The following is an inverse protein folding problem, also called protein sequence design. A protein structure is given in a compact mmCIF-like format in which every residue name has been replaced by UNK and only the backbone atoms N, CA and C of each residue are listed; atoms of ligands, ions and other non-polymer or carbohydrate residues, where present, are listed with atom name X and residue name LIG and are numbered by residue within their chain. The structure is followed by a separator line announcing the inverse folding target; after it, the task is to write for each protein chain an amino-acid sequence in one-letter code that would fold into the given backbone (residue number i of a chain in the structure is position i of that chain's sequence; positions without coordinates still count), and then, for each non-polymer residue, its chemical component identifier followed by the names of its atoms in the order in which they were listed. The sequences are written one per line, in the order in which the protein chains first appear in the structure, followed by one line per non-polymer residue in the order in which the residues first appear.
data_IF_532609983747
#
_entry.id   IF_532609983747
#
_cell.length_a   1.000
_cell.length_b   1.000
_cell.length_c   1.000
_cell.angle_alpha   90.00
_cell.angle_beta   90.00
_cell.angle_gamma   90.00
#
_symmetry.space_group_name_H-M   'P 1'
#
loop_
_entity.id
_entity.type
_entity.pdbx_description
1 polymer ?
#
# COMPACT_ATOMS: atom_id res chain seq x y z
N UNK A 1 -10.01 -1.15 -28.08
CA UNK A 1 -9.86 -2.23 -27.39
C UNK A 1 -11.34 -2.50 -26.88
N UNK A 2 -11.86 -3.43 -27.14
CA UNK A 2 -13.44 -3.81 -26.37
C UNK A 2 -13.07 -4.49 -25.22
N UNK A 3 -13.46 -3.64 -24.18
CA UNK A 3 -13.27 -4.29 -23.11
C UNK A 3 -15.00 -5.43 -22.63
N UNK A 4 -14.30 -6.79 -22.45
CA UNK A 4 -14.85 -7.69 -22.93
C UNK A 4 -15.96 -7.56 -21.32
N UNK A 5 -16.86 -7.91 -21.54
CA UNK A 5 -18.03 -7.65 -20.42
C UNK A 5 -17.44 -8.60 -19.30
N UNK A 6 -17.31 -8.08 -18.14
CA UNK A 6 -17.09 -9.14 -17.13
C UNK A 6 -18.16 -10.26 -16.59
N UNK A 7 -18.02 -11.01 -16.94
CA UNK A 7 -18.74 -12.59 -16.28
C UNK A 7 -19.53 -12.25 -14.94
N UNK A 8 -20.48 -12.35 -14.95
CA UNK A 8 -21.09 -12.26 -13.71
C UNK A 8 -21.50 -13.97 -13.12
N UNK A 9 -21.00 -14.21 -11.78
CA UNK A 9 -21.08 -15.23 -11.11
C UNK A 9 -21.83 -15.05 -10.14
N UNK A 10 -22.41 -15.77 -9.89
CA UNK A 10 -22.83 -16.23 -8.32
C UNK A 10 -22.13 -16.90 -7.06
N UNK A 11 -21.97 -16.19 -6.40
CA UNK A 11 -20.75 -17.06 -4.64
C UNK A 11 -21.85 -17.47 -3.65
N UNK A 12 -21.92 -18.71 -3.05
CA UNK A 12 -22.41 -18.44 -1.78
C UNK A 12 -21.76 -17.99 -0.92
N UNK A 13 -22.78 -17.33 0.37
CA UNK A 13 -21.94 -16.63 1.15
C UNK A 13 -22.80 -16.56 2.64
N UNK A 14 -23.13 -16.48 4.03
CA UNK A 14 -23.46 -16.23 4.94
C UNK A 14 -24.09 -15.05 4.46
N UNK A 15 -25.56 -15.43 5.18
CA UNK A 15 -26.44 -14.58 4.96
C UNK A 15 -25.92 -13.31 6.02
N UNK A 16 -25.31 -12.98 7.47
CA UNK A 16 -24.77 -12.32 7.97
C UNK A 16 -23.74 -11.60 6.75
N UNK A 17 -22.70 -11.85 6.29
CA UNK A 17 -21.76 -11.48 4.99
C UNK A 17 -22.39 -10.44 4.14
N UNK A 18 -23.59 -11.61 3.40
CA UNK A 18 -24.29 -10.46 2.31
C UNK A 18 -24.66 -9.60 2.99
N UNK A 19 -25.33 -9.28 4.28
CA UNK A 19 -26.10 -8.09 4.86
C UNK A 19 -25.43 -6.73 5.26
N UNK A 20 -23.99 -7.43 5.46
CA UNK A 20 -22.71 -6.91 6.36
C UNK A 20 -22.41 -5.72 4.46
N UNK A 21 -22.14 -6.71 3.10
CA UNK A 21 -22.03 -5.97 2.08
C UNK A 21 -23.23 -4.87 1.65
N UNK A 22 -24.63 -5.34 1.93
CA UNK A 22 -25.82 -4.71 1.35
C UNK A 22 -25.81 -3.38 2.52
N UNK A 23 -25.48 -3.63 3.29
CA UNK A 23 -25.36 -2.55 4.09
C UNK A 23 -24.28 -1.03 3.92
N UNK A 24 -22.98 -1.70 3.82
CA UNK A 24 -22.25 -1.22 3.21
C UNK A 24 -22.23 -0.08 1.73
N UNK A 25 -22.77 -0.95 1.04
CA UNK A 25 -22.94 -0.56 -0.42
C UNK A 25 -24.02 0.56 -0.17
N UNK A 26 -25.19 0.37 0.52
CA UNK A 26 -26.20 1.66 0.42
C UNK A 26 -25.59 2.65 1.35
N UNK A 27 -24.75 2.43 2.16
CA UNK A 27 -23.90 3.64 2.37
C UNK A 27 -23.39 4.62 1.79
N UNK A 28 -22.23 4.24 0.98
CA UNK A 28 -21.72 4.60 0.03
C UNK A 28 -22.21 4.83 -1.12
N UNK A 29 -23.58 4.14 -1.47
CA UNK A 29 -23.91 4.55 -2.67
C UNK A 29 -24.13 3.76 -3.91
N UNK A 30 -23.42 2.65 -3.53
CA UNK A 30 -21.99 1.78 -4.67
C UNK A 30 -23.47 1.01 -4.74
N UNK A 31 -22.76 -0.29 -5.95
CA UNK A 31 -23.35 -1.21 -5.58
C UNK A 31 -22.94 -2.39 -4.63
N UNK A 32 -23.08 -3.11 -4.75
CA UNK A 32 -22.56 -4.71 -3.63
C UNK A 32 -21.63 -4.90 -4.19
N UNK A 33 -21.71 -6.05 -5.32
CA UNK A 33 -20.58 -6.26 -6.37
C UNK A 33 -18.67 -5.20 -6.06
N UNK A 34 -18.87 -4.10 -6.48
CA UNK A 34 -17.84 -2.90 -5.88
C UNK A 34 -17.45 -3.05 -5.02
N UNK A 35 -18.33 -2.70 -4.37
CA UNK A 35 -17.79 -2.64 -2.42
C UNK A 35 -16.77 -4.32 -2.05
N UNK A 36 -17.36 -5.20 -3.04
CA UNK A 36 -16.41 -6.80 -2.78
C UNK A 36 -15.19 -7.10 -3.47
N UNK A 37 -15.27 -6.29 -4.78
CA UNK A 37 -14.42 -6.08 -5.42
C UNK A 37 -13.38 -4.92 -4.93
N UNK A 38 -13.61 -3.76 -4.51
CA UNK A 38 -12.56 -3.22 -3.80
C UNK A 38 -11.80 -4.13 -2.12
N UNK A 39 -13.15 -4.49 -1.61
CA UNK A 39 -12.77 -5.38 0.24
C UNK A 39 -11.44 -6.67 -0.52
N UNK A 40 -11.36 -6.71 -1.68
CA UNK A 40 -10.98 -7.89 -2.36
C UNK A 40 -9.41 -7.38 -2.46
N UNK A 41 -9.09 -6.44 -3.59
CA UNK A 41 -8.17 -5.37 -3.75
C UNK A 41 -8.01 -4.89 -2.61
N UNK A 42 -8.22 -4.35 -1.84
CA UNK A 42 -7.12 -3.65 -0.58
C UNK A 42 -7.12 -5.08 0.63
N UNK A 43 -7.49 -6.17 0.14
CA UNK A 43 -7.09 -7.40 0.94
C UNK A 43 -5.73 -8.36 0.36
N UNK A 44 -5.61 -8.47 -1.16
CA UNK A 44 -5.09 -8.52 -2.00
C UNK A 44 -3.48 -7.65 -1.42
N UNK A 45 -3.58 -6.00 -1.62
CA UNK A 45 -2.71 -5.44 -1.44
C UNK A 45 -2.31 -5.17 -0.25
N UNK A 46 -2.79 -5.75 1.08
CA UNK A 46 -2.33 -5.86 2.17
C UNK A 46 -1.19 -7.11 2.16
N UNK A 47 -1.96 -8.41 1.65
CA UNK A 47 -0.95 -9.67 1.68
C UNK A 47 0.10 -9.14 0.58
N UNK A 48 0.00 -8.90 -0.38
CA UNK A 48 1.40 -8.35 -0.99
C UNK A 48 2.34 -7.61 0.08
N UNK A 49 1.62 -6.70 1.00
CA UNK A 49 2.86 -5.84 1.47
C UNK A 49 3.75 -6.46 2.36
N UNK A 50 2.65 -7.61 3.32
CA UNK A 50 3.45 -8.40 4.26
C UNK A 50 4.05 -9.35 3.51
N UNK A 51 3.74 -9.71 2.56
CA UNK A 51 5.07 -11.01 1.56
C UNK A 51 5.89 -9.95 1.37
N UNK A 52 6.12 -9.25 0.86
CA UNK A 52 7.19 -8.11 0.63
C UNK A 52 8.17 -7.99 1.60
N UNK A 53 7.32 -7.25 2.91
CA UNK A 53 8.13 -7.46 3.80
C UNK A 53 8.98 -8.43 4.57
N UNK A 54 8.14 -9.38 4.66
CA UNK A 54 8.89 -10.96 4.96
C UNK A 54 9.94 -10.84 4.44
N UNK A 55 9.78 -11.14 2.93
CA UNK A 55 10.89 -11.51 1.75
C UNK A 55 12.11 -10.40 2.42
N UNK A 56 12.13 -9.49 2.48
CA UNK A 56 13.24 -8.15 2.34
C UNK A 56 13.80 -8.96 3.57
N UNK A 57 12.80 -8.58 4.62
CA UNK A 57 13.96 -9.55 6.18
C UNK A 57 14.29 -10.49 5.93
N UNK A 58 13.93 -11.52 5.76
CA UNK A 58 15.07 -12.62 5.17
C UNK A 58 15.86 -12.52 4.44
N UNK A 59 15.66 -11.94 3.27
CA UNK A 59 17.20 -11.12 2.45
C UNK A 59 18.16 -10.47 3.19
N UNK A 60 17.59 -9.80 4.38
CA UNK A 60 18.94 -9.28 5.14
C UNK A 60 18.92 -9.79 6.28
N UNK A 61 18.51 -11.35 6.80
CA UNK A 61 19.34 -12.03 7.09
C UNK A 61 19.81 -13.20 6.83
N UNK A 62 19.52 -13.49 5.33
CA UNK A 62 20.48 -14.60 4.89
C UNK A 62 21.34 -14.18 4.07
N UNK A 63 21.31 -13.01 3.50
CA UNK A 63 22.50 -12.73 2.49
C UNK A 63 22.86 -10.52 2.84
N UNK A 64 23.45 -10.39 4.40
CA UNK A 64 23.60 -8.94 4.19
C UNK A 64 24.72 -8.68 3.54
N UNK A 65 25.53 -8.88 2.74
CA UNK A 65 26.27 -8.68 1.91
C UNK A 65 25.72 -8.06 0.33
N UNK A 66 24.59 -8.93 -0.29
CA UNK A 66 23.60 -8.75 -1.17
C UNK A 66 22.72 -6.97 -0.84
N UNK A 67 22.37 -7.80 0.34
CA UNK A 67 21.08 -6.59 0.83
C UNK A 67 22.04 -4.90 1.01
N UNK A 68 23.50 -4.74 1.62
CA UNK A 68 24.37 -3.90 1.55
C UNK A 68 24.77 -3.11 0.16
N UNK A 69 24.92 -4.07 -0.48
CA UNK A 69 25.30 -3.95 -2.07
C UNK A 69 23.74 -2.87 -2.70
N UNK A 70 22.30 -3.70 -2.41
CA UNK A 70 21.48 -2.90 -3.00
C UNK A 70 21.37 -1.64 -2.41
N UNK A 71 21.51 -1.52 -1.23
CA UNK A 71 21.48 -0.13 -0.64
C UNK A 71 22.68 0.52 -1.20
N UNK A 72 23.55 0.40 -1.56
CA UNK A 72 24.68 1.03 -2.24
C UNK A 72 24.42 1.30 -3.78
N UNK A 73 23.47 0.43 -3.93
CA UNK A 73 23.16 1.30 -5.82
C UNK A 73 22.05 2.36 -5.86
N UNK A 74 20.93 1.84 -4.54
CA UNK A 74 20.22 2.39 -4.44
C UNK A 74 20.11 3.88 -4.21
N UNK A 75 21.06 4.22 -3.10
CA UNK A 75 21.84 6.02 -2.55
C UNK A 75 22.51 6.23 -3.70
N UNK A 76 22.86 5.42 -4.79
CA UNK A 76 23.75 5.68 -5.99
C UNK A 76 22.79 6.39 -7.20
N UNK A 77 21.53 5.53 -7.15
CA UNK A 77 20.65 6.16 -8.37
C UNK A 77 19.48 7.75 -7.63
N UNK A 78 19.06 7.07 -6.49
CA UNK A 78 18.17 7.85 -6.07
C UNK A 78 19.01 9.48 -5.19
N UNK A 79 20.38 9.04 -5.55
CA UNK A 79 20.68 10.38 -4.49
C UNK A 79 20.71 9.99 -3.05
N UNK A 80 21.19 10.58 -2.07
CA UNK A 80 21.82 10.44 -0.84
C UNK A 80 20.14 10.72 -0.03
N UNK A 81 19.54 9.74 0.93
CA UNK A 81 18.21 9.68 1.70
C UNK A 81 18.75 11.58 2.06
N UNK A 82 17.44 12.61 1.69
CA UNK A 82 17.97 14.05 1.99
C UNK A 82 17.25 13.64 3.56
N UNK A 83 18.81 14.25 4.24
CA UNK A 83 18.25 14.24 5.44
C UNK A 83 17.71 15.89 5.82
N UNK A 84 17.62 16.44 5.08
CA UNK A 84 17.30 18.15 5.02
C UNK A 84 15.59 17.89 4.42
N UNK A 85 14.74 18.63 4.80
CA UNK A 85 13.20 19.35 4.84
C UNK A 85 13.70 20.41 3.70
N UNK A 86 14.96 20.85 2.99
CA UNK A 86 15.28 21.56 1.82
C UNK A 86 14.01 21.45 0.81
N UNK A 87 12.61 21.86 0.52
CA UNK A 87 12.00 22.48 -0.45
C UNK A 87 12.80 23.19 -1.69
N UNK A 88 12.78 23.10 -2.31
CA UNK A 88 13.52 23.93 -3.27
C UNK A 88 12.36 25.38 -2.76
N UNK A 89 13.42 26.57 -3.30
CA UNK A 89 12.49 28.05 -2.92
C UNK A 89 11.25 28.43 -2.94
N UNK A 90 11.09 27.88 -4.57
CA UNK A 90 9.83 28.49 -5.32
C UNK A 90 8.52 27.46 -4.73
N UNK A 91 8.79 26.41 -4.05
CA UNK A 91 7.66 25.70 -3.36
C UNK A 91 7.80 25.81 -1.58
N UNK A 92 8.40 27.00 -1.50
CA UNK A 92 8.65 26.97 0.37
C UNK A 92 7.00 27.54 0.25
N UNK A 93 6.30 27.55 1.30
CA UNK A 93 4.58 28.18 1.88
C UNK A 93 3.63 27.40 0.80
N UNK A 94 4.25 26.83 -0.24
CA UNK A 94 3.36 25.89 -1.09
C UNK A 94 2.52 24.55 -0.92
N UNK A 95 3.69 24.06 0.19
CA UNK A 95 3.14 22.50 0.75
C UNK A 95 3.44 22.50 2.30
N UNK A 96 2.30 22.72 2.59
CA UNK A 96 2.29 22.13 4.41
C UNK A 96 2.46 20.64 4.59
N UNK A 97 3.56 20.31 5.16
CA UNK A 97 3.84 19.01 5.46
C UNK A 97 3.02 18.63 6.67
N UNK A 98 2.59 17.85 6.72
CA UNK A 98 2.18 17.37 8.57
C UNK A 98 3.15 17.13 9.59
N UNK A 99 2.77 17.06 10.31
CA UNK A 99 3.99 17.59 11.62
C UNK A 99 3.80 15.94 12.02
N UNK A 100 5.34 15.40 11.28
CA UNK A 100 6.06 14.14 11.78
C UNK A 100 6.32 14.02 13.09
N UNK A 101 5.00 12.83 13.66
CA UNK A 101 5.80 12.84 15.36
C UNK A 101 6.98 11.98 15.21
N UNK A 102 7.82 12.32 15.86
CA UNK A 102 9.19 11.64 15.95
C UNK A 102 8.88 10.56 16.96
N UNK A 103 8.48 9.84 16.67
CA UNK A 103 8.49 7.69 17.04
C UNK A 103 9.97 7.47 17.04
N UNK A 104 10.77 8.05 17.58
CA UNK A 104 12.56 7.60 18.32
C UNK A 104 12.45 6.29 18.13
N UNK A 105 12.88 5.13 17.63
CA UNK A 105 13.17 4.19 17.62
C UNK A 105 14.07 4.12 18.88
N UNK A 106 14.09 3.05 20.02
CA UNK A 106 14.95 3.38 20.81
C UNK A 106 15.93 2.65 20.17
N UNK A 107 17.15 2.92 20.29
CA UNK A 107 18.53 1.59 19.79
C UNK A 107 18.60 0.42 20.81
#
# INVERSE_FOLDING_TARGET
MSVKPKAATTIRVSVATRDRIARIARQEGRSMTEVLDEAIHDYERKHFWEELNEQIERTQREDPQAWADYLAERELVMGPRSRSRRIAPEWEGLITFPEEKDEGHPR
#
